data_IF_579169784964
#
_entry.id   IF_579169784964
#
_cell.length_a   1.000
_cell.length_b   1.000
_cell.length_c   1.000
_cell.angle_alpha   90.00
_cell.angle_beta   90.00
_cell.angle_gamma   90.00
#
_symmetry.space_group_name_H-M   'P 1'
#
loop_
_entity.id
_entity.type
_entity.pdbx_description
1 polymer ?
#
# COMPACT_ATOMS: atom_id res chain seq x y z
N UNK A 1 11.17 -7.26 -21.42
CA UNK A 1 10.29 -6.71 -19.80
C UNK A 1 8.98 -6.02 -19.83
N UNK A 2 8.63 -6.16 -21.31
CA UNK A 2 7.08 -5.31 -21.56
C UNK A 2 6.20 -5.78 -20.40
N UNK A 3 5.82 -6.15 -19.73
CA UNK A 3 4.70 -6.05 -18.44
C UNK A 3 4.99 -4.89 -17.41
N UNK A 4 5.63 -5.09 -16.64
CA UNK A 4 6.94 -4.06 -15.59
C UNK A 4 7.89 -3.01 -16.59
N UNK A 5 7.78 -1.91 -17.62
CA UNK A 5 8.85 -1.43 -17.78
C UNK A 5 9.69 -0.64 -17.07
N UNK A 6 9.29 0.24 -15.84
CA UNK A 6 9.69 0.59 -14.50
C UNK A 6 10.48 -0.07 -14.11
N UNK A 7 10.81 -1.62 -14.18
CA UNK A 7 10.96 -2.22 -13.01
C UNK A 7 12.10 -2.48 -12.14
N UNK A 8 12.49 -2.16 -11.09
CA UNK A 8 14.22 -1.35 -10.80
C UNK A 8 14.39 -2.95 -9.44
N UNK A 9 15.84 -2.54 -9.58
CA UNK A 9 16.51 -3.34 -8.42
C UNK A 9 17.53 -2.41 -7.69
N UNK A 10 16.94 -2.15 -6.48
CA UNK A 10 18.02 -1.53 -5.90
C UNK A 10 17.91 -0.17 -6.16
N UNK A 11 16.91 0.47 -6.70
CA UNK A 11 16.70 2.13 -6.90
C UNK A 11 17.37 1.67 -8.92
N UNK A 12 17.97 1.36 -9.07
CA UNK A 12 18.46 1.29 -10.86
C UNK A 12 17.70 -0.04 -11.21
N UNK A 13 17.41 0.79 -12.79
CA UNK A 13 16.67 -0.36 -13.57
C UNK A 13 16.88 -1.53 -13.57
N UNK A 14 15.92 -2.58 -13.84
CA UNK A 14 16.51 -4.05 -13.90
C UNK A 14 16.47 -4.77 -14.92
N UNK A 15 17.25 -5.56 -15.09
CA UNK A 15 17.16 -6.43 -16.78
C UNK A 15 16.28 -7.97 -16.17
N UNK A 16 15.90 -8.65 -17.12
CA UNK A 16 15.44 -9.86 -16.36
C UNK A 16 16.22 -10.45 -15.92
N UNK A 17 17.91 -10.20 -16.01
CA UNK A 17 19.17 -11.56 -15.06
C UNK A 17 19.24 -10.42 -13.62
N UNK A 18 19.43 -9.03 -13.44
CA UNK A 18 19.29 -8.70 -12.11
C UNK A 18 17.94 -8.85 -11.23
N UNK A 19 16.60 -8.88 -11.92
CA UNK A 19 15.40 -9.20 -11.33
C UNK A 19 15.72 -10.94 -11.15
N UNK A 20 15.98 -11.79 -11.78
CA UNK A 20 15.95 -13.07 -11.30
C UNK A 20 17.19 -13.34 -10.14
N UNK A 21 18.15 -12.67 -10.34
CA UNK A 21 19.58 -13.09 -9.47
C UNK A 21 19.04 -12.34 -8.39
N UNK A 22 17.96 -11.32 -8.13
CA UNK A 22 17.37 -10.78 -7.06
C UNK A 22 16.15 -11.42 -6.26
N UNK A 23 15.69 -12.52 -7.17
CA UNK A 23 14.78 -12.89 -6.52
C UNK A 23 15.19 -14.70 -5.72
N UNK A 24 16.66 -14.92 -6.81
CA UNK A 24 17.50 -16.41 -6.03
C UNK A 24 17.63 -16.26 -4.76
N UNK A 25 18.37 -15.10 -4.13
CA UNK A 25 18.13 -14.43 -2.56
C UNK A 25 17.16 -14.91 -1.75
N UNK A 26 16.25 -14.64 -2.40
CA UNK A 26 15.28 -15.24 -1.40
C UNK A 26 14.44 -16.62 -1.36
N UNK A 27 15.51 -17.52 -2.45
CA UNK A 27 14.82 -18.78 -2.49
C UNK A 27 15.34 -19.74 -1.19
N UNK A 28 14.61 -20.83 -1.15
CA UNK A 28 15.47 -21.71 -0.17
C UNK A 28 15.12 -23.24 -0.99
N UNK A 29 15.70 -23.56 -1.46
CA UNK A 29 16.01 -24.86 -2.39
C UNK A 29 15.77 -25.98 -1.26
N UNK A 30 15.85 -26.17 -0.25
CA UNK A 30 15.28 -27.18 1.10
C UNK A 30 13.95 -27.04 1.12
N UNK A 31 12.87 -25.58 1.13
CA UNK A 31 11.83 -25.33 1.67
C UNK A 31 10.82 -25.71 0.22
N UNK A 32 9.69 -26.76 0.73
CA UNK A 32 8.91 -27.10 -0.13
C UNK A 32 7.73 -25.75 0.14
N UNK A 33 7.82 -24.92 1.24
CA UNK A 33 6.53 -24.05 1.53
C UNK A 33 6.58 -22.44 0.80
N UNK A 34 6.40 -22.85 -0.81
CA UNK A 34 6.54 -21.47 -1.07
C UNK A 34 5.47 -19.93 -1.21
N UNK A 35 4.59 -20.35 -0.31
CA UNK A 35 3.72 -19.40 0.37
C UNK A 35 2.68 -19.94 1.54
N UNK A 36 2.90 -18.48 2.72
CA UNK A 36 1.52 -18.80 3.49
C UNK A 36 0.76 -17.81 3.30
N UNK A 37 -0.54 -18.19 3.83
CA UNK A 37 -1.50 -16.94 3.34
C UNK A 37 -2.96 -17.29 3.54
N UNK A 38 -3.75 -16.26 4.36
CA UNK A 38 -5.29 -16.31 4.55
C UNK A 38 -6.14 -16.16 3.34
N UNK A 39 -7.40 -16.61 3.72
CA UNK A 39 -8.88 -16.36 3.14
C UNK A 39 -9.68 -15.89 3.64
N UNK A 40 -10.43 -14.50 3.84
CA UNK A 40 -11.25 -14.28 4.99
C UNK A 40 -12.91 -14.67 4.30
N UNK A 41 -12.99 -14.86 3.24
CA UNK A 41 -14.64 -14.98 2.37
C UNK A 41 -14.59 -16.33 1.17
N UNK A 42 -13.64 -16.44 0.75
CA UNK A 42 -13.49 -18.07 -0.50
C UNK A 42 -12.12 -18.15 -0.61
N UNK A 43 -12.01 -18.82 -0.49
CA UNK A 43 -10.89 -19.72 -0.72
C UNK A 43 -10.77 -19.79 -2.13
N UNK A 44 -11.68 -20.68 -2.99
CA UNK A 44 -11.95 -20.55 -4.51
C UNK A 44 -11.25 -19.31 -4.83
N UNK A 45 -12.12 -18.13 -4.37
CA UNK A 45 -11.75 -16.94 -5.57
C UNK A 45 -10.31 -16.14 -5.06
N UNK A 46 -9.95 -16.43 -3.98
CA UNK A 46 -8.75 -16.34 -3.46
C UNK A 46 -7.45 -17.37 -3.91
N UNK A 47 -7.71 -18.15 -4.57
CA UNK A 47 -6.99 -19.08 -5.36
C UNK A 47 -7.22 -18.85 -6.33
N UNK A 48 -8.36 -18.39 -7.49
CA UNK A 48 -8.41 -18.44 -8.97
C UNK A 48 -7.69 -16.58 -9.29
N UNK A 49 -7.96 -15.59 -8.26
CA UNK A 49 -7.04 -14.81 -8.24
C UNK A 49 -5.57 -14.81 -8.27
N UNK A 50 -5.04 -16.18 -8.07
CA UNK A 50 -3.20 -15.85 -8.59
C UNK A 50 -3.34 -16.04 -10.15
N UNK A 51 -4.07 -16.53 -10.47
CA UNK A 51 -4.01 -16.80 -12.11
C UNK A 51 -4.73 -16.11 -13.16
N UNK A 52 -5.42 -15.48 -12.57
CA UNK A 52 -6.36 -14.70 -13.54
C UNK A 52 -5.80 -13.03 -13.20
N UNK A 53 -4.72 -12.81 -11.97
CA UNK A 53 -4.53 -11.47 -12.14
C UNK A 53 -2.93 -11.00 -13.02
N UNK A 54 -2.97 -10.47 -13.65
CA UNK A 54 -1.45 -10.65 -14.40
C UNK A 54 -0.69 -10.04 -13.68
N UNK A 55 0.83 -10.69 -13.82
CA UNK A 55 2.14 -9.75 -13.58
C UNK A 55 2.12 -8.35 -13.68
N UNK A 56 2.79 -7.46 -12.70
CA UNK A 56 2.74 -5.92 -12.69
C UNK A 56 1.48 -5.51 -12.03
N UNK A 57 0.04 -6.08 -12.23
CA UNK A 57 -1.42 -5.44 -11.48
C UNK A 57 -0.81 -5.46 -10.19
N UNK A 58 -1.04 -4.29 -9.59
CA UNK A 58 -1.53 -3.75 -8.37
C UNK A 58 -2.29 -4.73 -7.40
N UNK A 59 -2.82 -5.15 -7.26
CA UNK A 59 -3.41 -6.79 -6.90
C UNK A 59 -4.54 -7.26 -7.18
N UNK A 60 -5.53 -7.99 -7.25
CA UNK A 60 -5.44 -8.64 -5.95
C UNK A 60 -4.24 -9.48 -5.97
N UNK A 61 -3.50 -9.89 -4.37
CA UNK A 61 -2.43 -10.77 -4.07
C UNK A 61 -0.91 -10.01 -4.24
N UNK A 62 -0.91 -8.92 -3.74
CA UNK A 62 0.09 -7.56 -3.65
C UNK A 62 1.28 -8.72 -2.88
N UNK A 63 1.11 -9.24 -1.64
CA UNK A 63 2.02 -9.82 -1.24
C UNK A 63 2.63 -11.33 -1.54
N UNK A 64 2.01 -11.81 -1.91
CA UNK A 64 1.92 -13.22 -2.85
C UNK A 64 2.53 -13.38 -4.52
N UNK A 65 2.61 -12.27 -4.69
CA UNK A 65 3.19 -12.05 -6.39
C UNK A 65 4.44 -12.53 -6.58
N UNK A 66 4.87 -13.09 -6.30
CA UNK A 66 6.22 -13.77 -6.46
C UNK A 66 5.95 -15.21 -7.19
N UNK A 67 4.97 -15.83 -6.65
CA UNK A 67 4.34 -17.00 -7.22
C UNK A 67 3.93 -17.14 -8.91
N UNK A 68 3.54 -15.69 -9.16
CA UNK A 68 3.52 -15.71 -10.49
C UNK A 68 4.56 -15.43 -11.15
N UNK A 69 5.98 -15.48 -11.05
CA UNK A 69 7.02 -15.30 -11.77
C UNK A 69 7.86 -17.20 -11.77
N UNK A 70 6.92 -18.21 -11.09
CA UNK A 70 7.17 -19.50 -11.42
C UNK A 70 6.47 -20.14 -12.83
N UNK A 71 7.00 -20.64 -13.07
CA UNK A 71 6.26 -21.24 -14.20
C UNK A 71 5.67 -22.29 -14.02
N UNK A 72 6.28 -22.91 -13.11
CA UNK A 72 5.52 -24.40 -11.72
C UNK A 72 4.06 -24.07 -11.81
N UNK A 73 3.55 -22.48 -11.45
CA UNK A 73 2.69 -21.87 -10.45
C UNK A 73 1.22 -23.11 -10.92
N UNK A 74 1.29 -23.60 -11.78
CA UNK A 74 -0.25 -24.72 -12.07
C UNK A 74 -0.19 -25.98 -11.51
N UNK A 75 1.38 -26.20 -10.81
CA UNK A 75 1.75 -27.24 -10.52
C UNK A 75 1.82 -27.63 -9.15
N UNK A 76 1.46 -25.92 -8.30
CA UNK A 76 1.90 -25.67 -7.07
C UNK A 76 -0.01 -26.74 -6.24
N UNK A 77 0.68 -27.38 -5.33
CA UNK A 77 -0.30 -28.34 -4.26
C UNK A 77 -0.60 -26.82 -3.55
N UNK A 78 -2.17 -26.42 -2.97
CA UNK A 78 -2.85 -25.83 -1.83
C UNK A 78 -3.28 -26.96 -1.10
N UNK A 79 -2.53 -26.60 0.30
CA UNK A 79 -2.82 -27.13 1.48
C UNK A 79 -3.91 -25.91 2.26
N UNK A 80 -5.03 -26.50 2.76
CA UNK A 80 -5.66 -25.15 3.29
C UNK A 80 -6.74 -25.96 4.84
N UNK A 81 -7.14 -25.33 5.27
CA UNK A 81 -7.48 -25.43 6.95
C UNK A 81 -8.45 -24.36 6.93
N UNK A 82 -9.46 -24.82 7.86
CA UNK A 82 -10.67 -23.85 8.20
C UNK A 82 -10.45 -23.19 9.48
N UNK A 83 -10.42 -21.84 10.07
CA UNK A 83 -9.60 -21.22 11.40
C UNK A 83 -10.73 -20.73 11.67
N UNK A 84 -11.26 -19.64 12.78
CA UNK A 84 -12.11 -19.22 13.64
C UNK A 84 -10.96 -17.73 13.48
N UNK A 85 -9.58 -17.66 13.81
CA UNK A 85 -8.58 -16.61 13.79
C UNK A 85 -7.48 -17.39 12.60
N UNK A 86 -7.82 -16.99 11.87
CA UNK A 86 -7.21 -17.04 10.82
C UNK A 86 -5.85 -16.40 10.16
N UNK A 87 -5.62 -14.80 11.33
CA UNK A 87 -5.15 -14.34 11.11
C UNK A 87 -3.75 -14.40 12.31
N UNK A 88 -3.92 -15.54 13.41
CA UNK A 88 -3.51 -15.55 14.38
C UNK A 88 -2.37 -16.80 14.16
N UNK A 89 -3.04 -17.51 12.99
CA UNK A 89 -3.01 -19.10 12.70
C UNK A 89 -1.68 -18.57 11.27
N UNK A 90 -1.69 -17.51 10.28
CA UNK A 90 -1.12 -17.01 9.21
C UNK A 90 0.34 -16.89 10.15
N UNK A 91 0.19 -15.91 11.21
CA UNK A 91 1.34 -15.54 12.00
C UNK A 91 2.10 -16.76 12.65
N UNK A 92 1.57 -17.55 13.15
CA UNK A 92 1.47 -18.82 13.69
C UNK A 92 2.62 -19.90 12.58
N UNK A 93 1.89 -19.83 11.63
CA UNK A 93 2.48 -20.68 10.63
C UNK A 93 3.91 -20.04 9.99
N UNK A 94 3.84 -18.86 9.50
CA UNK A 94 5.08 -18.33 9.45
C UNK A 94 6.15 -18.54 10.12
N UNK A 95 5.48 -17.94 11.95
CA UNK A 95 6.68 -17.81 12.77
C UNK A 95 7.12 -18.90 12.73
N UNK A 96 7.09 -20.54 12.96
CA UNK A 96 6.84 -22.07 12.63
C UNK A 96 7.87 -21.82 11.49
N UNK A 97 7.53 -21.76 10.22
CA UNK A 97 8.57 -21.40 9.04
C UNK A 97 9.67 -21.34 9.39
N UNK A 98 9.64 -19.72 10.06
CA UNK A 98 11.00 -19.02 10.40
C UNK A 98 12.03 -19.99 11.32
N UNK A 99 11.26 -20.67 12.01
CA UNK A 99 11.44 -21.30 13.48
C UNK A 99 12.08 -22.70 13.45
N UNK A 100 12.02 -22.95 12.01
CA UNK A 100 12.67 -24.43 11.65
C UNK A 100 13.62 -24.02 10.27
N UNK A 101 14.09 -22.96 9.95
CA UNK A 101 14.95 -22.79 8.59
C UNK A 101 16.27 -23.47 9.29
N UNK A 102 17.11 -24.09 8.71
CA UNK A 102 18.42 -24.67 8.29
C UNK A 102 19.39 -23.21 8.80
N UNK A 103 20.56 -23.48 9.58
CA UNK A 103 21.20 -22.06 9.88
C UNK A 103 22.23 -22.02 8.66
N UNK A 104 22.23 -22.91 7.78
CA UNK A 104 22.68 -22.96 6.30
C UNK A 104 21.81 -22.18 5.38
N UNK A 105 20.37 -22.40 5.24
CA UNK A 105 19.52 -21.55 4.60
C UNK A 105 18.88 -20.34 5.13
N UNK A 106 19.29 -20.04 6.50
CA UNK A 106 19.46 -18.44 6.65
C UNK A 106 20.36 -17.88 6.68
N UNK A 107 21.56 -18.50 6.27
CA UNK A 107 23.27 -17.46 6.17
C UNK A 107 22.92 -16.94 4.88
N UNK A 108 21.73 -17.77 3.91
CA UNK A 108 21.63 -17.70 2.92
C UNK A 108 21.10 -16.38 2.26
N UNK A 109 20.21 -16.41 3.07
CA UNK A 109 19.02 -14.99 2.81
C UNK A 109 19.72 -13.79 3.32
N UNK A 110 18.95 -12.79 2.07
CA UNK A 110 19.60 -11.72 1.95
C UNK A 110 18.77 -10.73 3.02
N UNK A 111 17.63 -10.87 3.26
CA UNK A 111 16.92 -10.59 4.81
C UNK A 111 16.54 -11.62 5.70
N UNK A 112 17.38 -11.79 6.72
CA UNK A 112 17.45 -12.11 8.30
C UNK A 112 16.98 -12.16 8.93
N UNK A 113 16.22 -10.60 8.60
CA UNK A 113 15.21 -9.83 9.45
C UNK A 113 13.55 -10.41 9.65
N UNK A 114 13.01 -10.38 8.41
CA UNK A 114 11.80 -10.86 7.74
C UNK A 114 11.93 -12.12 7.26
N UNK A 115 11.71 -13.04 7.96
CA UNK A 115 11.90 -14.57 7.31
C UNK A 115 10.68 -14.96 7.01
N UNK A 116 10.14 -15.41 5.58
CA UNK A 116 9.48 -16.64 5.38
C UNK A 116 9.28 -16.95 4.55
N UNK A 117 8.55 -17.73 3.56
CA UNK A 117 8.47 -18.81 2.57
C UNK A 117 8.88 -17.36 1.42
N UNK A 118 9.65 -18.17 0.26
CA UNK A 118 9.42 -17.44 -1.21
C UNK A 118 8.70 -16.24 -1.18
N UNK A 119 7.68 -16.55 -1.36
CA UNK A 119 6.98 -15.25 -2.39
C UNK A 119 6.20 -14.58 -1.26
N UNK A 120 5.96 -14.86 -0.03
CA UNK A 120 5.46 -13.89 1.09
C UNK A 120 6.62 -12.92 1.35
N UNK A 121 6.04 -11.53 0.29
CA UNK A 121 6.38 -10.21 0.05
C UNK A 121 6.34 -9.56 1.80
N UNK A 122 5.53 -9.99 2.17
CA UNK A 122 4.61 -9.11 3.80
C UNK A 122 4.84 -10.13 4.81
N UNK A 123 6.13 -9.68 5.75
CA UNK A 123 5.72 -10.69 6.91
C UNK A 123 4.71 -9.53 8.23
N UNK A 124 3.82 -10.66 8.84
CA UNK A 124 3.16 -10.18 9.56
C UNK A 124 4.06 -10.03 10.80
N UNK A 125 3.24 -8.60 11.61
CA UNK A 125 4.52 -8.18 12.35
C UNK A 125 5.75 -7.05 12.21
N UNK A 126 6.17 -8.08 10.88
CA UNK A 126 7.72 -7.25 10.72
C UNK A 126 7.74 -6.56 9.36
N UNK A 127 6.72 -6.40 8.87
CA UNK A 127 6.32 -5.96 7.39
C UNK A 127 7.48 -6.02 5.98
N UNK A 128 7.52 -5.38 5.07
CA UNK A 128 7.61 -6.36 3.63
C UNK A 128 9.31 -6.72 3.78
N UNK A 129 9.95 -8.25 3.30
CA UNK A 129 10.91 -8.03 2.79
C UNK A 129 11.58 -6.45 2.42
N UNK A 130 13.12 -6.67 2.88
CA UNK A 130 13.98 -5.87 2.02
C UNK A 130 14.47 -6.69 0.75
N UNK A 131 13.56 -6.92 -0.32
CA UNK A 131 13.57 -7.23 -1.40
C UNK A 131 14.36 -6.02 -2.80
N UNK A 132 14.51 -5.02 -2.19
CA UNK A 132 15.08 -4.25 -2.88
C UNK A 132 14.22 -4.16 -4.31
N UNK A 133 13.11 -4.32 -4.52
CA UNK A 133 12.43 -4.14 -5.73
C UNK A 133 11.44 -3.25 -5.90
N UNK A 134 11.65 -1.99 -6.79
CA UNK A 134 10.59 -1.15 -6.62
C UNK A 134 10.10 -1.25 -8.54
N UNK A 135 8.40 -0.14 -8.67
CA UNK A 135 7.75 -0.33 -9.52
C UNK A 135 7.51 -1.54 -9.91
N UNK A 136 7.98 -2.83 -9.93
CA UNK A 136 7.14 -4.15 -10.11
C UNK A 136 6.06 -3.91 -10.36
N UNK A 137 4.59 -2.62 -9.88
CA UNK A 137 3.13 -2.90 -9.85
C UNK A 137 3.20 -1.67 -10.89
N UNK A 138 2.43 -2.27 -12.37
CA UNK A 138 2.03 -1.22 -12.90
C UNK A 138 0.55 -0.65 -12.61
N UNK A 139 0.42 0.58 -12.58
CA UNK A 139 -1.39 1.14 -12.25
C UNK A 139 -2.33 0.32 -13.37
N UNK A 140 -2.88 -0.14 -13.04
CA UNK A 140 -4.66 -0.91 -13.55
C UNK A 140 -4.44 0.30 -14.55
N UNK A 141 -4.44 0.14 -15.81
CA UNK A 141 -5.18 0.44 -16.96
C UNK A 141 -6.60 0.75 -16.80
N UNK A 142 -7.27 1.63 -17.13
CA UNK A 142 -8.43 1.58 -16.88
C UNK A 142 -9.33 1.14 -18.03
N UNK A 143 -9.73 -0.35 -17.91
CA UNK A 143 -10.11 -0.29 -19.65
C UNK A 143 -11.23 0.40 -20.14
N UNK A 144 -10.64 0.80 -22.07
CA UNK A 144 -11.15 1.08 -22.50
C UNK A 144 -12.92 0.70 -23.13
N UNK A 145 -13.56 1.29 -22.78
CA UNK A 145 -14.75 1.73 -23.56
C UNK A 145 -16.65 0.66 -23.46
N UNK A 146 -17.09 0.95 -23.55
CA UNK A 146 -18.63 0.37 -23.14
C UNK A 146 -19.49 -0.80 -23.36
N UNK A 147 -20.03 -1.25 -22.57
CA UNK A 147 -21.51 -2.42 -22.95
C UNK A 147 -22.55 -1.48 -22.37
N UNK A 148 -23.65 -0.84 -23.28
CA UNK A 148 -24.70 0.16 -22.34
C UNK A 148 -25.49 -1.16 -22.40
N UNK A 149 -25.69 -1.12 -20.45
CA UNK A 149 -26.78 -1.63 -20.15
C UNK A 149 -27.19 -0.74 -18.73
N UNK A 150 -28.04 0.45 -18.70
CA UNK A 150 -27.89 0.94 -17.59
C UNK A 150 -29.22 0.28 -16.42
N UNK A 151 -28.76 0.40 -15.21
CA UNK A 151 -29.75 0.39 -14.26
C UNK A 151 -30.52 1.64 -13.74
N UNK A 152 -32.34 0.93 -13.47
CA UNK A 152 -32.76 1.91 -12.43
C UNK A 152 -32.35 2.43 -11.46
N UNK A 153 -32.48 3.74 -10.62
CA UNK A 153 -32.42 3.98 -9.45
C UNK A 153 -33.32 4.17 -8.67
N UNK A 154 -32.75 2.89 -7.54
CA UNK A 154 -33.10 2.85 -6.00
C UNK A 154 -32.39 2.81 -5.03
N UNK A 155 -32.54 2.91 -3.73
CA UNK A 155 -31.81 2.71 -2.13
C UNK A 155 -30.81 3.19 -2.10
N UNK A 156 -31.09 4.46 -2.11
CA UNK A 156 -30.50 5.42 -0.74
C UNK A 156 -30.19 5.08 0.67
N UNK A 157 -29.57 4.69 1.42
CA UNK A 157 -29.72 4.90 2.48
C UNK A 157 -28.61 5.52 3.87
N UNK A 158 -28.66 6.16 4.65
CA UNK A 158 -27.56 6.70 5.08
C UNK A 158 -26.93 5.94 6.22
N UNK A 159 -25.82 6.47 6.03
CA UNK A 159 -24.52 6.28 7.53
C UNK A 159 -24.11 7.26 8.37
N UNK A 160 -25.46 7.09 9.31
CA UNK A 160 -25.19 8.53 10.31
C UNK A 160 -24.27 7.61 11.17
N UNK A 161 -22.93 8.18 11.46
CA UNK A 161 -22.23 8.32 13.20
C UNK A 161 -21.98 9.37 13.76
N UNK A 162 -22.10 9.97 14.64
CA UNK A 162 -21.60 11.40 15.45
C UNK A 162 -20.30 11.29 15.60
N UNK A 163 -19.88 12.58 15.32
CA UNK A 163 -18.75 12.76 15.53
C UNK A 163 -18.66 13.93 16.93
N UNK A 164 -18.71 13.28 17.79
CA UNK A 164 -18.26 13.57 19.52
C UNK A 164 -17.13 13.81 19.84
N UNK A 165 -16.78 15.29 19.98
CA UNK A 165 -16.05 16.09 20.27
C UNK A 165 -14.78 15.21 20.44
N UNK A 166 -13.10 15.30 19.56
CA UNK A 166 -11.87 15.30 20.20
C UNK A 166 -11.08 16.62 20.17
N UNK A 167 -11.12 17.29 21.33
CA UNK A 167 -10.15 18.59 21.23
C UNK A 167 -9.58 18.13 22.53
N UNK A 168 -8.13 17.50 22.21
CA UNK A 168 -7.57 17.42 23.06
C UNK A 168 -5.93 17.24 22.91
N UNK A 169 -4.68 18.00 22.86
CA UNK A 169 -3.36 17.27 22.52
C UNK A 169 -2.65 18.07 21.23
N UNK A 170 -3.44 18.64 20.08
CA UNK A 170 -2.22 18.44 19.05
C UNK A 170 -1.65 19.34 19.50
N UNK A 171 -0.34 19.43 19.46
CA UNK A 171 1.25 20.47 19.55
C UNK A 171 0.47 21.49 18.15
N UNK A 172 0.53 22.79 18.40
CA UNK A 172 0.27 24.00 17.57
C UNK A 172 1.19 23.59 16.01
N UNK A 173 0.74 23.80 15.24
CA UNK A 173 2.01 23.98 13.74
C UNK A 173 2.98 25.03 14.18
N UNK A 174 4.14 24.51 13.27
CA UNK A 174 5.22 25.47 13.41
C UNK A 174 4.90 26.06 11.93
N UNK A 175 4.21 27.62 12.86
CA UNK A 175 3.88 28.85 12.25
C UNK A 175 5.03 28.93 11.12
N UNK A 176 4.51 29.65 9.51
CA UNK A 176 5.36 30.31 9.06
C UNK A 176 6.07 29.20 8.00
N UNK A 177 5.90 27.92 8.06
CA UNK A 177 6.20 26.93 7.29
C UNK A 177 5.82 26.76 5.98
N UNK A 178 6.25 26.95 5.04
CA UNK A 178 5.43 26.28 3.67
C UNK A 178 6.09 24.94 3.00
N UNK A 179 5.72 24.19 2.63
CA UNK A 179 5.85 22.73 2.72
C UNK A 179 5.05 22.36 1.29
N UNK A 180 5.69 21.78 0.64
CA UNK A 180 5.05 20.61 -0.86
C UNK A 180 4.26 19.28 -0.67
N UNK A 181 3.16 19.39 -1.06
CA UNK A 181 2.03 17.83 -1.03
C UNK A 181 3.22 16.97 -2.33
N UNK A 182 3.18 16.05 -2.06
CA UNK A 182 3.07 15.25 -3.39
C UNK A 182 2.62 15.52 -4.80
N UNK A 183 2.70 15.61 -5.54
CA UNK A 183 2.53 16.11 -7.00
C UNK A 183 0.90 15.52 -7.19
N UNK A 184 -0.22 15.86 -7.56
CA UNK A 184 -0.98 15.73 -7.47
C UNK A 184 -1.58 14.69 -9.31
N UNK A 185 -1.16 13.42 -9.00
CA UNK A 185 -1.91 12.94 -10.08
C UNK A 185 -3.67 12.84 -10.61
N UNK A 186 -3.94 12.78 -11.61
CA UNK A 186 -5.28 12.61 -12.00
C UNK A 186 -6.34 11.69 -10.84
N UNK A 187 -5.45 10.77 -10.83
CA UNK A 187 -6.41 10.09 -10.06
C UNK A 187 -6.02 9.85 -8.16
N UNK A 188 -5.31 11.26 -7.86
CA UNK A 188 -5.42 11.78 -6.82
C UNK A 188 -6.85 12.18 -6.25
N UNK A 189 -6.95 13.32 -7.71
CA UNK A 189 -8.70 13.81 -7.67
C UNK A 189 -8.98 13.14 -7.22
N UNK A 190 -9.49 11.87 -7.12
CA UNK A 190 -10.42 10.95 -6.77
C UNK A 190 -10.35 9.64 -5.60
N UNK A 191 -9.75 10.65 -4.69
CA UNK A 191 -9.55 10.82 -3.51
C UNK A 191 -9.91 11.59 -2.54
N UNK A 192 -10.32 11.02 -1.61
CA UNK A 192 -10.55 12.24 0.25
C UNK A 192 -9.29 12.48 0.46
N UNK A 193 -7.83 12.40 0.09
CA UNK A 193 -6.82 12.86 0.70
C UNK A 193 -5.95 13.55 -0.09
N UNK A 194 -4.83 14.65 0.20
CA UNK A 194 -3.96 14.85 0.07
C UNK A 194 -2.45 14.08 0.86
N UNK A 195 -1.35 13.64 -0.41
CA UNK A 195 -0.40 12.72 0.56
C UNK A 195 0.01 14.30 1.00
N UNK A 196 1.08 14.08 1.53
CA UNK A 196 2.43 14.36 2.64
C UNK A 196 3.49 13.96 2.58
N UNK A 197 4.62 14.29 1.84
CA UNK A 197 5.41 13.38 1.38
C UNK A 197 6.31 13.18 2.69
N UNK A 198 7.17 11.92 3.06
CA UNK A 198 7.93 12.32 4.54
C UNK A 198 8.93 12.89 4.73
N UNK A 199 9.77 14.03 3.79
CA UNK A 199 10.23 15.27 3.95
C UNK A 199 9.41 16.23 4.47
N UNK A 200 8.18 16.45 4.06
CA UNK A 200 7.30 17.76 4.45
C UNK A 200 6.52 17.29 5.90
N UNK A 201 6.38 15.95 6.56
CA UNK A 201 5.48 15.78 7.60
C UNK A 201 6.05 16.52 8.84
N UNK A 202 7.14 17.15 9.07
CA UNK A 202 7.90 17.76 9.97
C UNK A 202 6.79 19.40 10.65
N UNK A 203 6.26 19.68 9.48
CA UNK A 203 5.59 20.61 9.65
C UNK A 203 3.69 20.79 10.06
N UNK A 204 3.39 18.84 10.54
CA UNK A 204 2.05 18.39 11.10
C UNK A 204 2.72 18.08 11.97
N UNK A 205 1.68 17.33 12.93
CA UNK A 205 1.62 16.71 14.43
C UNK A 205 2.24 15.42 13.94
N UNK A 206 2.93 14.72 15.03
CA UNK A 206 3.06 13.64 15.40
C UNK A 206 2.30 12.19 15.21
N UNK A 207 1.09 13.04 15.57
CA UNK A 207 -0.43 12.41 16.01
C UNK A 207 -0.88 12.25 14.99
N UNK A 208 -2.31 10.88 14.52
CA UNK A 208 -2.95 11.23 14.23
C UNK A 208 -4.27 12.19 14.49
N UNK A 209 -5.14 12.68 13.79
CA UNK A 209 -6.05 13.69 14.76
C UNK A 209 -6.56 14.77 13.59
N UNK A 210 -7.91 15.92 14.27
CA UNK A 210 -8.60 16.63 13.44
C UNK A 210 -7.03 18.14 13.27
N UNK A 211 -7.41 18.25 12.12
CA UNK A 211 -6.64 19.19 11.94
C UNK A 211 -7.89 20.62 11.37
N UNK A 212 -7.21 21.94 11.81
CA UNK A 212 -7.76 23.10 11.10
C UNK A 212 -7.39 23.16 9.55
N UNK A 213 -8.06 23.34 8.42
CA UNK A 213 -7.32 23.39 7.28
C UNK A 213 -8.25 24.57 6.32
N UNK A 214 -7.64 25.48 6.08
CA UNK A 214 -8.21 26.71 5.28
C UNK A 214 -7.99 27.06 3.91
N UNK A 215 -8.53 26.74 3.17
CA UNK A 215 -8.28 26.43 1.48
C UNK A 215 -9.59 27.68 0.51
N UNK A 216 -9.20 28.10 -0.33
CA UNK A 216 -9.74 29.14 -0.74
C UNK A 216 -10.24 30.28 0.15
N UNK A 217 -9.59 30.58 1.41
CA UNK A 217 -10.15 31.51 2.23
C UNK A 217 -11.49 30.26 3.51
N UNK A 218 -12.08 29.40 3.03
CA UNK A 218 -13.00 28.32 3.52
C UNK A 218 -12.05 27.81 4.79
N UNK A 219 -12.43 27.67 6.29
CA UNK A 219 -12.07 26.82 7.47
C UNK A 219 -13.04 25.71 7.35
N UNK A 220 -11.99 24.56 7.27
CA UNK A 220 -12.97 23.21 7.06
C UNK A 220 -11.74 22.45 8.36
N UNK A 221 -12.56 21.03 9.16
CA UNK A 221 -11.77 20.63 9.40
C UNK A 221 -11.16 19.17 8.99
N UNK A 222 -10.19 19.12 8.87
CA UNK A 222 -9.24 17.81 7.76
C UNK A 222 -8.89 16.61 8.85
N UNK A 223 -8.98 15.45 8.42
CA UNK A 223 -7.79 14.24 9.28
C UNK A 223 -6.71 14.00 8.79
N UNK A 224 -5.58 14.14 9.73
CA UNK A 224 -4.40 14.04 9.22
C UNK A 224 -4.02 12.70 10.00
N UNK A 225 -3.22 11.94 9.28
CA UNK A 225 -2.48 10.94 9.33
C UNK A 225 -1.25 10.80 9.65
N UNK A 226 -0.34 10.46 10.43
CA UNK A 226 1.28 11.08 10.05
C UNK A 226 2.02 9.79 9.30
N UNK A 227 1.63 8.46 9.17
CA UNK A 227 1.57 7.26 8.57
C UNK A 227 3.38 7.07 9.34
N UNK A 228 3.35 5.68 9.28
CA UNK A 228 4.58 4.84 9.73
C UNK A 228 5.87 5.30 9.35
N UNK A 229 6.53 6.09 9.16
CA UNK A 229 7.90 5.96 9.02
C UNK A 229 7.37 6.90 7.06
N UNK A 230 6.45 6.87 6.41
CA UNK A 230 6.09 6.89 5.09
C UNK A 230 5.00 8.15 4.94
N UNK A 231 4.60 8.96 3.80
CA UNK A 231 3.73 9.81 3.58
C UNK A 231 2.59 10.26 4.30
N UNK A 232 2.32 11.11 4.98
CA UNK A 232 1.36 11.31 5.58
C UNK A 232 -0.07 11.59 4.50
N UNK A 233 -1.06 11.42 5.28
CA UNK A 233 -2.44 11.46 4.31
C UNK A 233 -3.13 12.56 4.94
N UNK A 234 -3.82 13.62 4.71
CA UNK A 234 -4.25 14.98 5.10
C UNK A 234 -6.09 15.07 4.62
N UNK A 235 -6.88 14.27 4.93
CA UNK A 235 -8.22 13.94 4.57
C UNK A 235 -9.19 15.77 4.58
N UNK A 236 -9.07 15.88 3.05
CA UNK A 236 -10.32 16.76 2.61
C UNK A 236 -11.32 16.89 2.37
N UNK A 237 -11.73 15.47 1.48
CA UNK A 237 -12.93 15.14 0.94
C UNK A 237 -12.73 15.18 -0.27
N UNK A 238 -13.39 14.33 -1.05
CA UNK A 238 -13.94 13.83 -2.57
C UNK A 238 -14.06 15.26 -3.54
N UNK A 239 -15.07 16.23 -2.70
CA UNK A 239 -15.35 17.45 -3.75
C UNK A 239 -14.07 18.80 -3.79
N UNK A 240 -13.36 18.77 -2.68
CA UNK A 240 -12.09 19.85 -2.75
C UNK A 240 -10.70 19.06 -3.28
N UNK A 241 -10.38 17.84 -3.31
CA UNK A 241 -9.44 17.07 -3.83
C UNK A 241 -9.84 17.26 -5.69
N UNK A 242 -11.41 17.62 -6.02
CA UNK A 242 -11.46 17.41 -7.47
C UNK A 242 -11.13 18.50 -8.04
N UNK A 243 -11.26 19.86 -7.12
CA UNK A 243 -10.85 21.12 -7.64
C UNK A 243 -9.55 21.53 -7.49
N UNK A 244 -8.95 20.88 -6.67
CA UNK A 244 -7.50 21.24 -6.39
C UNK A 244 -6.29 21.20 -7.96
N UNK A 245 -5.62 22.61 -8.45
CA UNK A 245 -5.06 22.41 -9.42
C UNK A 245 -3.63 22.70 -9.07
N UNK A 246 -2.50 22.18 -9.88
CA UNK A 246 -2.51 21.46 -11.50
C UNK A 246 -2.52 19.69 -11.33
N UNK A 247 -2.48 19.68 -12.21
CA UNK A 247 -2.18 17.75 -12.60
C UNK A 247 -0.65 17.80 -12.87
N UNK A 248 0.07 17.27 -11.88
CA UNK A 248 1.85 16.66 -11.75
C UNK A 248 1.96 18.10 -11.43
N UNK A 249 1.47 18.72 -10.47
CA UNK A 249 2.12 20.12 -9.33
C UNK A 249 1.54 19.17 -8.23
N UNK A 250 3.09 19.74 -7.07
CA UNK A 250 2.96 19.44 -5.78
C UNK A 250 1.33 21.31 -5.01
N UNK A 251 0.80 20.73 -4.39
CA UNK A 251 0.48 21.90 -3.99
C UNK A 251 1.05 22.33 -2.74
N UNK A 252 1.01 23.67 -2.55
CA UNK A 252 2.09 24.00 -1.57
C UNK A 252 1.25 24.26 -0.17
N UNK A 253 1.46 23.82 1.31
CA UNK A 253 1.01 24.51 2.20
C UNK A 253 1.88 24.75 3.57
N UNK A 254 1.12 26.04 3.79
CA UNK A 254 1.13 26.71 4.98
C UNK A 254 0.65 26.44 5.94
N UNK A 255 1.97 26.12 7.30
CA UNK A 255 1.49 26.09 8.34
C UNK A 255 1.30 27.08 9.49
N UNK A 256 0.32 27.70 10.04
CA UNK A 256 -0.23 28.77 10.26
C UNK A 256 -0.31 28.38 11.99
N UNK A 257 -0.17 29.42 12.88
CA UNK A 257 -0.69 29.16 14.03
C UNK A 257 -1.27 27.92 14.74
N UNK A 258 -2.63 28.24 13.89
CA UNK A 258 -3.97 27.53 14.05
C UNK A 258 -4.13 26.77 13.31
N UNK A 259 -3.43 26.25 12.17
CA UNK A 259 -3.71 25.02 11.06
C UNK A 259 -3.16 25.29 10.19
N UNK A 260 -2.92 24.74 8.94
CA UNK A 260 -2.47 24.83 7.52
C UNK A 260 -3.85 25.77 6.52
N UNK A 261 -2.75 26.20 5.72
CA UNK A 261 -3.43 26.88 4.13
C UNK A 261 -2.86 26.10 2.76
N UNK A 262 -4.03 25.97 2.62
CA UNK A 262 -3.86 25.39 0.79
C UNK A 262 -3.35 26.92 0.26
N UNK A 263 -1.77 26.81 -0.42
CA UNK A 263 -1.94 27.59 -1.45
C UNK A 263 -1.50 26.99 -2.89
N UNK A 264 -2.87 27.53 -3.76
CA UNK A 264 -2.78 26.89 -4.97
C UNK A 264 -1.80 27.92 -6.16
#
# INVERSE_FOLDING_TARGET
>A
MSVCPFLAVDGGPATLGSFRNRLQHFWLPEEPILYIGKAETSLTARTSAYYSTKLGATGPHAGGWWLKVLSILPELTLHYARNTDADAAERALISQFASQLSPTSRAKLLDRNRIGPFANVLIPGHGNKAHGLDHYKVSRSTKTEPSSVSPDPTLAKPLGRSLKSIRAGLKAPVSNVIVPSQALTPKDRNRAYLRIPAASKYAFPSEPGAVTVIVRGATQTATWHPGNGKSGRLGLGIALMSELVVPGQPVHIEATGDGYRIIE
#
